data_IF_632214430842
#
_entry.id   IF_632214430842
#
_cell.length_a   1.000
_cell.length_b   1.000
_cell.length_c   1.000
_cell.angle_alpha   90.00
_cell.angle_beta   90.00
_cell.angle_gamma   90.00
#
_symmetry.space_group_name_H-M   'P 1'
#
loop_
_entity.id
_entity.type
_entity.pdbx_description
1 polymer ?
#
# COMPACT_ATOMS: atom_id res chain seq x y z
N UNK A 1 8.53 -20.28 10.55
CA UNK A 1 7.50 -18.81 9.90
C UNK A 1 8.60 -18.70 8.72
N UNK A 2 8.20 -19.11 7.39
CA UNK A 2 8.40 -18.95 6.09
C UNK A 2 8.34 -17.25 5.80
N UNK A 3 9.53 -17.00 5.05
CA UNK A 3 9.51 -16.04 3.94
C UNK A 3 8.87 -16.26 2.80
N UNK A 4 7.91 -15.77 1.85
CA UNK A 4 8.18 -15.85 0.31
C UNK A 4 8.03 -14.32 -0.65
N UNK A 5 8.73 -14.56 -1.16
CA UNK A 5 8.99 -13.29 -2.19
C UNK A 5 8.18 -13.59 -3.68
N UNK A 6 6.97 -13.00 -4.09
CA UNK A 6 6.76 -13.20 -5.25
C UNK A 6 5.99 -12.17 -5.78
N UNK A 7 5.58 -11.74 -7.62
CA UNK A 7 5.18 -10.97 -8.06
C UNK A 7 3.87 -11.75 -8.39
N UNK A 8 3.01 -10.79 -7.90
CA UNK A 8 1.37 -11.07 -8.28
C UNK A 8 0.85 -9.63 -9.02
N UNK A 9 -0.83 -10.42 -9.48
CA UNK A 9 -1.55 -9.38 -9.81
C UNK A 9 -2.04 -8.49 -8.43
N UNK A 10 -2.28 -7.03 -8.75
CA UNK A 10 -1.94 -6.23 -7.21
C UNK A 10 -3.72 -6.56 -6.74
N UNK A 11 -4.74 -6.68 -8.15
CA UNK A 11 -6.24 -6.55 -7.85
C UNK A 11 -6.36 -7.95 -6.94
N UNK A 12 -5.42 -9.04 -7.42
CA UNK A 12 -5.80 -10.52 -6.84
C UNK A 12 -5.42 -10.59 -5.54
N UNK A 13 -4.28 -10.07 -5.18
CA UNK A 13 -3.74 -9.71 -3.99
C UNK A 13 -4.52 -8.64 -2.81
N UNK A 14 -5.16 -7.86 -3.48
CA UNK A 14 -5.84 -6.89 -2.68
C UNK A 14 -7.26 -8.03 -2.31
N UNK A 15 -7.97 -8.89 -3.03
CA UNK A 15 -9.48 -9.21 -2.40
C UNK A 15 -8.88 -10.41 -1.83
N UNK A 16 -7.45 -11.25 -2.12
CA UNK A 16 -7.29 -11.97 -0.63
C UNK A 16 -7.07 -12.39 0.17
N UNK A 17 -6.30 -10.85 0.51
CA UNK A 17 -5.97 -10.18 1.87
C UNK A 17 -7.29 -8.69 2.33
N UNK A 18 -8.17 -8.84 1.78
CA UNK A 18 -9.31 -8.08 2.46
C UNK A 18 -9.24 -6.28 1.96
N UNK A 19 -8.13 -6.29 0.97
CA UNK A 19 -7.84 -4.98 0.65
C UNK A 19 -9.11 -4.84 -0.30
N UNK A 20 -10.44 -3.67 0.27
CA UNK A 20 -11.10 -3.39 -1.23
C UNK A 20 -11.33 -2.21 -1.93
N UNK A 21 -10.65 -1.66 -1.26
CA UNK A 21 -10.26 0.08 -2.45
C UNK A 21 -8.77 0.85 -1.84
N UNK A 22 -8.73 2.02 -1.41
CA UNK A 22 -7.96 2.81 -0.99
C UNK A 22 -7.71 2.17 0.45
N UNK A 23 -6.39 2.08 1.17
CA UNK A 23 -6.28 1.71 2.83
C UNK A 23 -7.02 2.69 3.46
N UNK A 24 -7.34 2.54 4.95
CA UNK A 24 -8.02 3.62 5.69
C UNK A 24 -6.73 3.67 6.56
N UNK A 25 -6.48 5.03 6.77
CA UNK A 25 -5.44 5.15 7.33
C UNK A 25 -5.72 5.60 9.08
N UNK A 26 -5.07 5.69 9.87
CA UNK A 26 -5.30 5.44 11.22
C UNK A 26 -5.51 7.52 11.20
N UNK A 27 -6.17 7.76 11.84
CA UNK A 27 -6.79 9.24 12.28
C UNK A 27 -7.16 10.31 10.50
N UNK A 28 -6.82 9.57 9.87
CA UNK A 28 -8.19 9.48 8.45
C UNK A 28 -9.61 9.94 9.09
N UNK A 29 -9.69 10.89 8.60
CA UNK A 29 -11.39 11.24 8.60
C UNK A 29 -12.06 10.17 7.71
N UNK A 30 -11.49 10.21 6.66
CA UNK A 30 -12.63 8.87 5.71
C UNK A 30 -11.02 8.19 4.71
N UNK A 31 -11.53 7.60 3.96
CA UNK A 31 -10.77 6.81 2.62
C UNK A 31 -10.32 8.28 1.75
N UNK A 32 -9.72 8.09 1.12
CA UNK A 32 -9.10 8.83 -0.32
C UNK A 32 -9.42 8.17 -0.98
N UNK A 33 -10.14 9.69 -2.01
CA UNK A 33 -10.34 9.02 -3.32
C UNK A 33 -9.35 9.60 -4.29
N UNK A 34 -9.61 8.91 -6.20
CA UNK A 34 -8.58 9.68 -6.76
C UNK A 34 -8.78 11.34 -7.26
N UNK A 35 -9.79 11.89 -6.75
CA UNK A 35 -10.21 13.09 -7.02
C UNK A 35 -8.90 13.59 -5.77
N UNK A 36 -8.52 13.39 -4.27
CA UNK A 36 -7.83 13.26 -3.51
C UNK A 36 -6.37 13.74 -3.80
N UNK A 37 -5.99 12.60 -4.54
CA UNK A 37 -4.86 12.72 -5.09
C UNK A 37 -4.41 12.88 -6.58
N UNK A 38 -5.62 13.55 -7.34
CA UNK A 38 -5.62 14.50 -8.28
C UNK A 38 -5.06 15.61 -8.04
N UNK A 39 -5.97 16.38 -6.92
CA UNK A 39 -5.84 17.70 -6.57
C UNK A 39 -4.85 17.69 -5.92
N UNK A 40 -3.91 16.55 -5.23
CA UNK A 40 -2.76 17.13 -4.56
C UNK A 40 -1.78 16.85 -5.45
N UNK A 41 -1.78 16.15 -6.16
CA UNK A 41 -0.94 16.33 -7.60
C UNK A 41 -0.75 17.73 -8.51
N UNK A 42 -1.78 18.52 -8.66
CA UNK A 42 -2.33 19.41 -9.67
C UNK A 42 -1.89 20.63 -8.45
N UNK A 43 -2.09 20.59 -7.55
CA UNK A 43 -1.48 21.52 -6.30
C UNK A 43 -0.28 21.51 -6.00
N UNK A 44 1.02 20.79 -6.37
CA UNK A 44 1.98 20.34 -5.90
C UNK A 44 2.21 20.27 -4.89
N UNK A 45 0.69 19.67 -4.28
CA UNK A 45 1.04 19.40 -2.66
C UNK A 45 1.66 17.77 -2.39
N UNK A 46 2.76 17.88 -2.33
CA UNK A 46 3.70 16.50 -2.27
C UNK A 46 4.11 16.15 -1.28
N UNK A 47 3.89 15.09 -0.38
CA UNK A 47 4.98 14.65 1.24
C UNK A 47 5.79 13.35 1.07
N UNK A 48 6.69 13.73 0.86
CA UNK A 48 7.83 13.20 0.95
C UNK A 48 8.06 11.74 1.95
N UNK A 49 8.34 10.35 1.84
CA UNK A 49 8.39 9.67 3.07
C UNK A 49 9.19 10.31 4.03
N UNK A 50 9.37 9.98 5.03
CA UNK A 50 10.84 10.55 6.10
C UNK A 50 10.60 8.97 7.37
N UNK A 51 11.63 8.61 6.97
CA UNK A 51 12.07 7.46 7.60
C UNK A 51 11.93 7.55 9.41
N UNK A 52 11.82 8.57 9.74
CA UNK A 52 12.13 8.99 10.89
C UNK A 52 10.37 9.04 11.68
N UNK A 53 9.28 9.07 10.96
CA UNK A 53 7.85 9.37 11.00
C UNK A 53 7.48 7.87 11.80
N UNK A 54 7.13 8.17 13.50
CA UNK A 54 6.14 7.04 13.57
C UNK A 54 5.41 6.31 12.87
N UNK A 55 5.41 5.44 11.75
CA UNK A 55 4.17 5.17 11.63
C UNK A 55 2.69 4.72 12.21
N UNK A 56 2.50 4.70 13.37
CA UNK A 56 1.37 5.18 14.29
C UNK A 56 1.01 6.61 14.16
N UNK A 57 1.54 7.20 13.67
CA UNK A 57 1.17 8.25 13.79
C UNK A 57 0.01 9.24 12.84
N UNK A 58 -1.44 9.40 13.14
CA UNK A 58 -2.13 9.55 12.74
C UNK A 58 -1.81 10.89 11.99
N UNK A 59 -2.75 10.84 10.84
CA UNK A 59 -2.65 11.67 9.04
C UNK A 59 -3.97 11.35 8.95
N UNK A 60 -4.29 12.91 8.13
CA UNK A 60 -5.76 13.41 7.46
C UNK A 60 -5.52 12.40 6.54
N UNK A 61 -6.74 12.45 5.59
CA UNK A 61 -7.11 11.96 4.37
C UNK A 61 -6.23 12.71 3.37
N UNK A 62 -6.05 13.85 3.38
CA UNK A 62 -5.52 15.34 2.65
C UNK A 62 -4.10 14.99 2.61
N UNK A 63 -3.14 14.47 3.66
CA UNK A 63 -1.96 14.68 3.95
C UNK A 63 -1.55 13.24 3.42
N UNK A 64 -2.34 11.85 3.74
CA UNK A 64 -2.60 10.39 2.93
C UNK A 64 -2.72 10.76 1.18
N UNK A 65 -3.45 11.34 1.34
CA UNK A 65 -3.09 11.50 -0.67
C UNK A 65 -2.04 12.16 -1.25
N UNK A 66 -1.65 13.30 -0.22
CA UNK A 66 -0.26 14.11 -0.19
C UNK A 66 0.98 13.51 -0.41
N UNK A 67 1.11 11.74 0.12
CA UNK A 67 1.63 11.09 0.67
C UNK A 67 1.96 10.03 -1.33
N UNK A 68 0.51 9.48 -1.79
CA UNK A 68 0.46 9.19 -2.67
C UNK A 68 0.49 9.65 -3.55
N UNK A 69 0.26 10.87 -3.83
CA UNK A 69 0.78 11.55 -4.61
C UNK A 69 2.10 11.63 -5.07
N UNK A 70 3.21 12.13 -4.07
CA UNK A 70 4.32 11.94 -4.05
C UNK A 70 4.80 10.56 -4.75
N UNK A 71 4.49 9.38 -4.02
CA UNK A 71 4.83 8.71 -4.37
C UNK A 71 4.55 8.20 -6.36
N UNK A 72 3.13 8.35 -6.60
CA UNK A 72 2.59 8.41 -7.77
C UNK A 72 3.56 9.59 -8.82
N UNK A 73 4.06 10.37 -8.49
CA UNK A 73 4.96 11.38 -9.31
C UNK A 73 6.65 11.27 -9.06
N UNK A 74 7.36 10.49 -7.90
CA UNK A 74 8.71 10.08 -8.04
C UNK A 74 8.75 8.43 -7.50
N UNK A 75 7.99 8.35 -6.89
CA UNK A 75 8.06 6.94 -6.76
C UNK A 75 8.44 5.85 -7.79
N UNK A 76 9.62 4.73 -7.82
CA UNK A 76 10.22 3.77 -8.62
C UNK A 76 9.07 2.49 -8.09
N UNK A 77 7.74 2.08 -9.06
CA UNK A 77 6.84 1.16 -8.89
C UNK A 77 7.46 -0.17 -9.34
N UNK A 78 8.18 -0.46 -9.53
CA UNK A 78 9.58 -1.89 -10.04
C UNK A 78 10.43 -1.84 -8.57
N UNK A 79 10.45 -1.23 -8.05
CA UNK A 79 11.15 -1.74 -6.47
C UNK A 79 9.93 -1.24 -4.90
N UNK A 80 8.43 -0.84 -5.31
CA UNK A 80 7.53 -1.31 -4.48
C UNK A 80 7.33 -2.71 -4.15
N UNK A 81 7.29 -2.73 -2.99
CA UNK A 81 6.70 -4.41 -2.44
C UNK A 81 5.31 -4.20 -1.40
N UNK A 82 4.68 -4.87 -1.21
CA UNK A 82 3.62 -5.01 0.39
C UNK A 82 3.79 -5.91 0.77
N UNK A 83 4.51 -5.60 2.07
CA UNK A 83 4.63 -6.87 3.53
C UNK A 83 3.13 -7.20 3.92
N UNK A 84 2.77 -8.70 3.50
CA UNK A 84 1.80 -9.30 4.49
C UNK A 84 2.57 -10.05 5.53
N UNK A 85 1.91 -10.10 6.56
CA UNK A 85 2.23 -11.51 8.07
C UNK A 85 1.10 -12.03 8.14
N UNK A 86 0.63 -12.82 8.06
CA UNK A 86 -0.21 -14.39 8.49
C UNK A 86 -1.80 -13.50 7.59
N UNK A 87 -1.57 -12.80 6.28
CA UNK A 87 -2.88 -12.84 5.36
C UNK A 87 -3.09 -11.24 5.73
N UNK A 88 -2.49 -10.54 6.47
CA UNK A 88 -2.66 -9.00 6.88
C UNK A 88 -1.60 -7.98 6.07
N UNK A 89 -1.74 -6.92 5.40
CA UNK A 89 -0.75 -5.80 5.42
C UNK A 89 -0.67 -5.13 6.29
N UNK A 90 0.84 -5.58 6.44
CA UNK A 90 1.47 -4.80 7.77
C UNK A 90 2.94 -3.52 7.21
N UNK A 91 2.75 -3.27 5.91
CA UNK A 91 3.80 -2.35 5.25
C UNK A 91 2.85 -2.33 4.37
N UNK A 92 3.38 -1.01 3.45
CA UNK A 92 3.19 -0.82 1.78
C UNK A 92 1.47 -0.13 2.08
N UNK A 93 0.87 -0.02 2.78
CA UNK A 93 -0.43 0.85 2.41
C UNK A 93 -0.57 1.97 1.19
N UNK A 94 0.46 2.96 1.30
CA UNK A 94 0.77 4.43 0.60
C UNK A 94 1.24 3.31 -1.00
N UNK A 95 1.87 2.23 -0.96
CA UNK A 95 2.45 2.13 -2.32
C UNK A 95 1.48 1.10 -2.84
N UNK A 96 0.33 0.45 -2.03
CA UNK A 96 -0.88 0.26 -2.50
C UNK A 96 -1.80 1.03 -3.59
N UNK A 97 -1.77 2.09 -2.25
CA UNK A 97 -2.44 3.16 -3.04
C UNK A 97 -1.89 3.88 -4.59
N UNK A 98 -0.93 4.03 -4.71
CA UNK A 98 -0.25 4.87 -5.49
C UNK A 98 0.03 3.87 -6.60
N UNK A 99 0.12 2.07 -6.64
CA UNK A 99 0.15 1.29 -7.12
C UNK A 99 -1.30 1.59 -8.02
N UNK A 100 -2.50 1.36 -7.40
CA UNK A 100 -3.40 1.27 -7.86
C UNK A 100 -4.22 2.57 -8.38
N UNK A 101 -3.96 3.86 -7.86
CA UNK A 101 -3.81 5.09 -8.83
C UNK A 101 -3.40 4.93 -10.21
N UNK A 102 -1.91 4.72 -9.79
CA UNK A 102 -1.37 4.53 -11.42
C UNK A 102 -1.61 3.61 -12.62
N UNK A 103 -2.69 2.43 -11.97
CA UNK A 103 -2.66 1.13 -12.63
C UNK A 103 -1.47 0.52 -13.40
N UNK A 104 -1.24 0.41 -12.03
CA UNK A 104 -0.21 -0.86 -11.83
C UNK A 104 -0.56 -1.84 -11.58
N UNK A 105 -0.09 -3.41 -12.92
CA UNK A 105 -1.16 -4.41 -12.42
C UNK A 105 -0.84 -5.42 -11.57
N UNK A 106 0.71 -5.16 -11.94
CA UNK A 106 1.79 -6.21 -11.25
C UNK A 106 2.63 -5.52 -9.68
N UNK A 107 2.65 -6.25 -8.83
CA UNK A 107 3.39 -5.91 -7.78
C UNK A 107 4.06 -7.25 -6.92
N UNK A 108 5.03 -6.34 -6.39
CA UNK A 108 6.11 -7.38 -5.54
C UNK A 108 5.55 -7.37 -4.18
N UNK A 109 5.03 -9.02 -3.55
CA UNK A 109 4.79 -9.52 -2.22
C UNK A 109 5.87 -9.64 -1.54
N UNK A 110 5.56 -9.77 -0.39
CA UNK A 110 6.45 -10.56 0.34
C UNK A 110 6.06 -10.87 1.52
N UNK A 111 5.40 -12.25 1.72
CA UNK A 111 4.64 -12.86 2.48
C UNK A 111 5.41 -13.49 4.19
N UNK A 112 5.25 -13.43 5.00
CA UNK A 112 5.71 -13.43 6.25
C UNK A 112 5.03 -14.79 6.92
N UNK A 113 4.80 -15.46 6.98
CA UNK A 113 3.45 -16.48 7.09
C UNK A 113 4.25 -17.82 8.44
N UNK A 114 3.25 -18.05 9.08
CA UNK A 114 3.52 -19.20 9.86
C UNK A 114 3.28 -20.60 9.74
N UNK A 115 4.26 -21.55 10.02
CA UNK A 115 3.97 -22.96 9.11
C UNK A 115 2.39 -23.48 8.82
N UNK A 116 1.60 -23.54 9.65
CA UNK A 116 0.07 -23.67 9.22
C UNK A 116 -0.74 -22.94 8.41
N UNK A 117 0.22 -21.85 8.29
CA UNK A 117 -0.61 -20.80 6.99
C UNK A 117 -0.03 -21.36 5.53
N UNK A 118 1.18 -21.65 5.54
CA UNK A 118 1.60 -22.15 4.42
C UNK A 118 1.48 -23.30 4.20
N UNK A 119 1.15 -24.00 4.73
CA UNK A 119 0.83 -25.73 4.32
C UNK A 119 -0.85 -25.54 3.68
N UNK A 120 -1.53 -24.79 4.66
CA UNK A 120 -3.34 -24.67 3.86
C UNK A 120 -2.88 -23.82 2.07
N UNK A 121 -2.05 -22.81 2.19
CA UNK A 121 -1.56 -22.46 1.15
C UNK A 121 -1.18 -23.28 -0.57
N UNK A 122 -0.42 -24.13 0.30
CA UNK A 122 0.51 -25.14 -0.91
C UNK A 122 -0.85 -26.64 -1.05
N UNK A 123 -1.82 -26.23 -0.50
CA UNK A 123 -2.64 -27.48 -1.30
C UNK A 123 -4.15 -27.16 -2.06
#
# INVERSE_FOLDING_TARGET
MGIRLEERDLLDVAVEHGLKDYPFWAGAERRITDADIDRALAEERLIAPDDNRDPNTPMSAEEHAARVAWLVRHGDFRRMNLVFRNGRLCDGNHRFAACLYAGIERIRCVFMETDTVQAAAAA
#
